data_IF_055534923856
#
_entry.id   IF_055534923856
#
_cell.length_a   1.000
_cell.length_b   1.000
_cell.length_c   1.000
_cell.angle_alpha   90.00
_cell.angle_beta   90.00
_cell.angle_gamma   90.00
#
_symmetry.space_group_name_H-M   'P 1'
#
loop_
_entity.id
_entity.type
_entity.pdbx_description
1 polymer ?
#
# COMPACT_ATOMS: atom_id res chain seq x y z
N UNK A 1 -15.97 -15.43 -2.90
CA UNK A 1 -16.22 -14.03 -2.89
C UNK A 1 -15.36 -12.81 -3.39
N UNK A 2 -16.11 -12.40 -4.28
CA UNK A 2 -15.32 -11.07 -4.91
C UNK A 2 -14.57 -10.49 -3.75
N UNK A 3 -12.96 -10.05 -3.69
CA UNK A 3 -12.46 -9.26 -2.97
C UNK A 3 -13.13 -8.07 -3.51
N UNK A 4 -13.25 -6.81 -2.63
CA UNK A 4 -13.82 -5.65 -3.12
C UNK A 4 -12.74 -5.05 -3.25
N UNK A 5 -12.52 -3.68 -4.67
CA UNK A 5 -11.79 -3.47 -4.52
C UNK A 5 -10.99 -2.45 -3.42
N UNK A 6 -9.73 -1.77 -2.89
CA UNK A 6 -9.26 -1.34 -2.28
C UNK A 6 -9.71 0.31 -2.34
N UNK A 7 -10.36 1.25 -1.01
CA UNK A 7 -10.31 2.22 -1.53
C UNK A 7 -9.13 3.42 -1.28
N UNK A 8 -8.84 4.12 -1.92
CA UNK A 8 -7.77 4.10 -2.90
C UNK A 8 -7.25 6.12 -2.92
N UNK A 9 -6.53 6.54 -2.16
CA UNK A 9 -6.55 7.82 -2.41
C UNK A 9 -5.09 8.13 -3.27
N UNK A 10 -4.97 8.80 -4.34
CA UNK A 10 -3.82 9.18 -5.01
C UNK A 10 -3.57 10.56 -5.46
N UNK A 11 -1.95 10.87 -4.55
CA UNK A 11 -1.71 12.28 -5.24
C UNK A 11 -0.69 12.36 -6.47
N UNK A 12 -1.17 12.95 -7.53
CA UNK A 12 -0.89 13.14 -8.65
C UNK A 12 0.75 13.38 -8.74
N UNK A 13 1.32 13.62 -9.62
CA UNK A 13 3.02 14.26 -9.82
C UNK A 13 2.59 15.85 -9.88
N UNK A 14 3.45 16.59 -9.44
CA UNK A 14 3.21 17.73 -8.90
C UNK A 14 3.69 18.80 -10.28
N UNK A 15 4.94 18.23 -10.75
CA UNK A 15 5.29 18.43 -12.32
C UNK A 15 4.14 18.54 -13.36
N UNK A 16 3.06 17.72 -12.93
CA UNK A 16 1.83 17.89 -14.02
C UNK A 16 2.52 16.61 -15.16
N UNK A 17 1.26 16.48 -15.93
CA UNK A 17 1.89 15.12 -17.34
C UNK A 17 1.80 13.46 -16.41
N UNK A 18 2.01 12.64 -17.09
CA UNK A 18 2.11 11.12 -16.70
C UNK A 18 3.15 11.13 -15.61
N UNK A 19 3.48 10.09 -14.28
CA UNK A 19 4.06 9.76 -13.48
C UNK A 19 5.46 8.82 -14.14
N UNK A 20 6.32 9.07 -14.09
CA UNK A 20 7.65 8.43 -13.85
C UNK A 20 8.09 7.16 -12.98
N UNK A 21 7.45 7.81 -11.66
CA UNK A 21 7.34 6.67 -10.70
C UNK A 21 6.49 6.68 -10.09
N UNK A 22 5.87 5.33 -9.08
CA UNK A 22 5.05 5.63 -8.00
C UNK A 22 5.51 5.11 -7.17
N UNK A 23 4.43 5.63 -5.86
CA UNK A 23 5.47 5.52 -4.43
C UNK A 23 3.49 4.96 -3.19
N UNK A 24 3.56 3.88 -3.19
CA UNK A 24 2.48 3.12 -2.35
C UNK A 24 2.95 3.04 -1.05
N UNK A 25 2.03 3.86 -0.63
CA UNK A 25 2.11 4.26 1.04
C UNK A 25 0.93 3.60 1.59
N UNK A 26 1.25 2.12 2.43
CA UNK A 26 0.60 1.55 3.09
C UNK A 26 0.49 2.18 4.93
N UNK A 27 -0.75 2.62 5.49
CA UNK A 27 -1.00 2.68 6.57
C UNK A 27 -0.49 1.83 7.55
N UNK A 28 -0.68 1.94 8.90
CA UNK A 28 -0.82 1.05 10.16
C UNK A 28 -1.87 0.63 10.27
N UNK A 29 -2.23 0.07 10.99
CA UNK A 29 -3.46 -0.87 11.85
C UNK A 29 -4.35 0.78 12.29
N UNK A 30 -5.16 0.49 12.52
CA UNK A 30 -6.31 1.54 12.67
C UNK A 30 -6.51 2.66 12.24
N UNK A 31 -5.32 3.23 11.24
CA UNK A 31 -5.34 4.20 10.28
C UNK A 31 -5.63 4.00 9.12
N UNK A 32 -5.66 5.24 8.01
CA UNK A 32 -6.37 4.64 6.45
C UNK A 32 -5.49 5.35 5.17
N UNK A 33 -6.19 6.05 4.52
CA UNK A 33 -5.14 6.48 3.35
C UNK A 33 -5.03 8.13 3.78
N UNK A 34 -6.28 8.98 4.58
CA UNK A 34 -6.06 10.50 5.02
C UNK A 34 -4.97 10.46 5.58
N UNK A 35 -4.66 9.39 6.98
CA UNK A 35 -3.60 9.62 7.87
C UNK A 35 -2.20 9.79 7.07
N UNK A 36 -2.13 9.47 6.01
CA UNK A 36 -0.77 9.97 4.87
C UNK A 36 -1.39 10.36 4.22
N UNK A 37 -1.99 11.00 3.69
CA UNK A 37 -2.05 11.90 2.64
C UNK A 37 -1.12 13.24 2.70
N UNK A 38 -1.04 13.93 4.00
CA UNK A 38 -0.34 15.16 4.26
C UNK A 38 1.15 14.72 3.89
N UNK A 39 2.03 13.75 4.47
CA UNK A 39 3.57 13.03 3.91
C UNK A 39 3.30 12.72 2.61
N UNK A 40 2.28 12.30 2.08
CA UNK A 40 2.87 12.54 1.06
C UNK A 40 2.55 13.61 -0.50
N UNK A 41 1.18 14.29 0.34
CA UNK A 41 1.77 16.02 -0.62
C UNK A 41 2.82 16.77 0.09
N UNK A 42 3.08 16.45 1.25
CA UNK A 42 4.40 16.56 1.71
C UNK A 42 5.79 17.02 0.38
N UNK A 43 5.91 15.36 0.21
CA UNK A 43 7.23 14.69 -0.62
C UNK A 43 6.82 15.11 -1.49
N UNK A 44 5.57 14.91 -2.49
CA UNK A 44 5.25 15.55 -3.83
C UNK A 44 5.56 16.93 -4.17
N UNK A 45 6.20 17.62 -3.21
CA UNK A 45 6.53 19.52 -3.24
C UNK A 45 7.87 19.58 -3.13
N UNK A 46 8.60 18.02 -2.56
CA UNK A 46 10.09 18.36 -3.05
C UNK A 46 10.24 18.54 -4.66
N UNK A 47 11.05 18.93 -4.94
CA UNK A 47 11.53 19.65 -6.49
C UNK A 47 12.49 17.60 -6.96
N UNK A 48 13.01 17.01 -6.01
CA UNK A 48 13.76 15.38 -6.43
C UNK A 48 12.42 14.98 -6.84
N UNK A 49 10.96 14.94 -6.44
CA UNK A 49 9.96 13.89 -6.42
C UNK A 49 8.68 14.33 -6.53
N UNK A 50 8.90 15.58 -7.60
CA UNK A 50 7.75 16.17 -8.55
C UNK A 50 7.19 14.88 -9.57
N UNK A 51 7.68 14.32 -10.34
CA UNK A 51 7.26 13.50 -11.32
C UNK A 51 6.52 11.95 -10.90
N UNK A 52 6.81 11.78 -8.97
CA UNK A 52 5.97 10.75 -8.81
C UNK A 52 4.55 10.69 -8.33
N UNK A 53 4.10 9.77 -8.80
CA UNK A 53 2.56 9.73 -8.05
C UNK A 53 2.46 8.79 -6.81
N UNK A 54 1.48 9.10 -5.87
CA UNK A 54 1.34 8.18 -4.37
C UNK A 54 0.47 7.62 -4.50
N UNK A 55 0.13 6.18 -4.42
CA UNK A 55 -0.85 6.13 -4.26
C UNK A 55 -1.02 5.54 -2.75
N UNK A 56 -2.29 5.49 -1.93
CA UNK A 56 -2.47 5.80 -0.34
C UNK A 56 -3.66 4.32 -0.67
N UNK A 57 -3.58 3.17 -0.28
CA UNK A 57 -5.04 2.45 0.30
C UNK A 57 -5.10 2.60 0.84
N UNK A 58 -6.66 1.97 1.65
CA UNK A 58 -7.46 1.94 2.83
C UNK A 58 -7.32 0.58 3.17
N UNK A 59 -6.88 -0.20 4.13
CA UNK A 59 -7.09 -1.42 4.54
C UNK A 59 -8.37 -1.86 4.68
N UNK A 60 -8.94 -3.27 4.42
CA UNK A 60 -10.59 -3.39 4.54
C UNK A 60 -10.72 -3.34 5.99
N UNK A 61 -12.10 -2.76 6.44
CA UNK A 61 -12.16 -2.98 8.09
C UNK A 61 -12.69 -4.80 8.16
N UNK A 62 -11.90 -4.96 9.57
CA UNK A 62 -12.00 -6.54 10.04
C UNK A 62 -11.90 -5.95 11.85
N UNK A 63 -12.57 -7.34 12.25
CA UNK A 63 -12.45 -7.43 13.70
C UNK A 63 -11.03 -8.12 13.35
N UNK A 64 -10.04 -7.14 14.88
CA UNK A 64 -9.15 -7.47 15.48
C UNK A 64 -8.90 -7.58 16.77
N UNK A 65 -8.19 -9.06 16.76
CA UNK A 65 -8.24 -10.09 18.21
C UNK A 65 -7.69 -9.57 19.16
N UNK A 66 -6.35 -8.81 18.62
CA UNK A 66 -5.56 -8.26 19.86
C UNK A 66 -6.18 -7.12 20.71
N UNK A 67 -6.99 -6.23 19.72
CA UNK A 67 -8.11 -5.20 20.18
C UNK A 67 -9.42 -5.38 20.96
N UNK A 68 -9.86 -6.94 21.18
CA UNK A 68 -10.54 -7.39 22.09
C UNK A 68 -12.05 -7.73 20.68
N UNK A 69 -11.33 -7.82 19.48
CA UNK A 69 -12.16 -8.03 18.38
C UNK A 69 -13.07 -7.16 17.91
N UNK A 70 -12.80 -5.88 18.20
CA UNK A 70 -13.20 -4.19 17.49
C UNK A 70 -12.84 -4.19 15.71
N UNK A 71 -13.82 -4.23 15.40
CA UNK A 71 -13.64 -3.63 13.63
C UNK A 71 -13.20 -2.38 13.75
N UNK A 72 -11.62 -2.45 13.09
CA UNK A 72 -11.10 -1.53 12.29
C UNK A 72 -10.46 -1.47 11.09
N UNK A 73 -9.87 -0.92 10.80
CA UNK A 73 -9.04 -1.31 9.15
C UNK A 73 -7.66 -1.73 9.75
N UNK A 74 -7.73 -2.50 9.03
CA UNK A 74 -6.53 -3.87 9.08
C UNK A 74 -6.08 -4.68 7.80
N UNK A 75 -4.78 -4.75 7.91
CA UNK A 75 -4.60 -5.47 6.60
C UNK A 75 -4.67 -7.51 7.23
N UNK A 76 -4.43 -7.41 8.27
CA UNK A 76 -4.56 -8.68 8.87
C UNK A 76 -4.74 -8.60 9.99
N UNK A 77 -5.52 -10.02 10.53
CA UNK A 77 -5.68 -9.87 11.96
C UNK A 77 -4.32 -10.19 12.75
N UNK A 78 -4.69 -9.31 13.93
CA UNK A 78 -2.81 -9.27 14.87
C UNK A 78 -3.69 -10.02 16.32
N UNK A 79 -3.26 -11.31 16.87
CA UNK A 79 -3.37 -12.09 17.59
C UNK A 79 -2.88 -11.79 18.94
N UNK A 80 -1.56 -11.10 19.02
CA UNK A 80 -0.49 -10.37 20.08
C UNK A 80 0.38 -10.12 19.64
N UNK A 81 0.55 -8.68 20.74
CA UNK A 81 2.00 -8.01 20.10
C UNK A 81 3.12 -8.57 20.62
N UNK A 82 2.90 -9.14 21.84
CA UNK A 82 4.03 -9.60 22.99
C UNK A 82 4.50 -11.35 22.41
N UNK A 83 3.39 -12.29 22.28
CA UNK A 83 3.37 -13.94 22.23
C UNK A 83 3.51 -13.92 20.51
N UNK A 84 4.68 -14.22 20.07
CA UNK A 84 5.23 -14.73 18.68
C UNK A 84 4.63 -15.75 18.53
N UNK A 85 4.55 -17.00 19.74
CA UNK A 85 4.02 -18.11 19.75
C UNK A 85 2.70 -18.54 19.14
N UNK A 86 1.67 -17.37 19.21
CA UNK A 86 0.61 -17.41 18.90
C UNK A 86 -0.02 -17.98 17.72
N UNK A 87 1.08 -17.70 16.71
CA UNK A 87 0.97 -17.77 15.17
C UNK A 87 0.86 -16.76 14.36
N UNK A 88 0.01 -16.53 13.34
CA UNK A 88 0.27 -15.36 12.42
C UNK A 88 -0.99 -15.14 11.57
N UNK A 89 -1.95 -14.13 11.22
CA UNK A 89 -2.74 -14.33 10.10
C UNK A 89 -2.12 -14.55 8.62
N UNK A 90 -1.65 -15.74 8.38
CA UNK A 90 -1.15 -16.02 6.98
C UNK A 90 -2.65 -15.87 5.89
N UNK A 91 -3.45 -16.23 5.84
CA UNK A 91 -4.44 -16.23 5.06
C UNK A 91 -4.99 -14.26 5.09
N UNK A 92 -5.01 -13.74 6.12
CA UNK A 92 -5.46 -12.09 5.88
C UNK A 92 -4.08 -11.49 5.29
N UNK A 93 -3.03 -11.72 5.57
CA UNK A 93 -1.85 -11.24 4.81
C UNK A 93 -1.81 -11.40 3.58
N UNK A 94 -1.99 -12.75 3.11
CA UNK A 94 -2.02 -12.90 1.44
C UNK A 94 -2.82 -12.57 0.99
N UNK A 95 -4.42 -12.65 1.55
CA UNK A 95 -5.27 -11.90 1.05
C UNK A 95 -5.15 -10.09 0.70
N UNK A 96 -4.38 -9.80 1.60
CA UNK A 96 -3.90 -8.31 1.38
C UNK A 96 -2.84 -7.47 0.61
N UNK A 97 -2.19 -8.78 0.37
CA UNK A 97 -0.45 -8.61 -0.60
C UNK A 97 -1.61 -9.03 -2.04
N UNK A 98 -2.23 -9.98 -2.43
CA UNK A 98 -2.88 -10.12 -3.56
C UNK A 98 -3.83 -8.83 -3.91
N UNK A 99 -4.37 -8.08 -2.61
CA UNK A 99 -4.99 -6.71 -2.59
C UNK A 99 -4.31 -5.42 -3.81
N UNK A 100 -3.41 -5.25 -2.60
CA UNK A 100 -2.54 -4.34 -2.81
C UNK A 100 -1.75 -4.74 -4.50
N UNK A 101 -1.65 -5.89 -4.52
CA UNK A 101 -0.87 -6.27 -6.14
C UNK A 101 -1.70 -5.77 -7.13
N UNK A 102 -2.97 -6.21 -6.79
CA UNK A 102 -4.17 -5.73 -8.15
C UNK A 102 -3.45 -4.17 -8.22
N UNK A 103 -3.22 -3.33 -7.31
CA UNK A 103 -3.03 -1.80 -7.50
C UNK A 103 -1.78 -1.76 -8.15
N UNK A 104 -0.93 -2.50 -8.07
CA UNK A 104 0.64 -2.25 -8.18
C UNK A 104 0.29 -2.85 -9.79
N UNK A 105 -0.53 -4.04 -10.27
CA UNK A 105 -0.56 -4.35 -11.43
C UNK A 105 -1.40 -3.27 -12.26
N UNK A 106 -2.16 -2.26 -11.98
CA UNK A 106 -3.08 -1.92 -12.81
C UNK A 106 -2.01 -0.07 -12.97
N UNK A 107 -1.24 0.05 -11.77
CA UNK A 107 0.01 1.26 -12.64
C UNK A 107 0.30 1.16 -13.57
N UNK A 108 1.43 -0.31 -13.47
CA UNK A 108 1.85 -1.19 -14.34
C UNK A 108 1.81 -1.13 -15.73
N UNK A 109 0.28 -1.52 -16.04
CA UNK A 109 0.16 -1.39 -17.17
C UNK A 109 -0.88 -0.32 -17.63
N UNK A 110 -1.22 0.86 -16.89
CA UNK A 110 -1.16 2.22 -17.19
C UNK A 110 -3.09 2.10 -17.21
N UNK A 111 -3.50 0.89 -16.45
CA UNK A 111 -5.13 1.02 -16.19
C UNK A 111 -5.62 1.97 -15.22
N UNK A 112 -5.00 2.46 -14.30
CA UNK A 112 -5.06 2.65 -12.89
C UNK A 112 -5.84 4.46 -13.10
N UNK A 113 -6.62 4.83 -12.96
CA UNK A 113 -7.37 5.98 -12.96
C UNK A 113 -6.33 7.13 -12.92
N UNK A 114 -6.20 7.83 -13.71
CA UNK A 114 -5.59 9.14 -14.82
C UNK A 114 -4.25 8.80 -14.76
N UNK A 115 -3.90 7.27 -15.88
CA UNK A 115 -2.65 7.25 -16.19
C UNK A 115 -2.72 6.90 -18.09
N UNK A 116 -4.38 6.75 -18.04
CA UNK A 116 -4.71 6.77 -19.34
C UNK A 116 -4.01 5.75 -20.56
N UNK A 117 -2.87 4.50 -20.31
CA UNK A 117 -2.52 3.93 -20.35
C UNK A 117 -1.30 3.50 -20.32
N UNK A 118 -0.69 4.55 -19.67
CA UNK A 118 1.28 5.38 -19.43
C UNK A 118 1.15 4.46 -18.07
N UNK A 119 1.54 3.33 -18.02
CA UNK A 119 2.22 2.63 -17.01
C UNK A 119 3.68 2.99 -17.00
N UNK A 120 3.45 2.64 -14.95
CA UNK A 120 5.18 3.00 -14.61
C UNK A 120 5.55 1.69 -14.36
N UNK A 121 7.04 1.43 -15.13
CA UNK A 121 7.22 -0.23 -14.50
C UNK A 121 7.46 -0.61 -13.27
N UNK A 122 7.45 -1.82 -13.04
CA UNK A 122 7.92 -2.19 -11.90
C UNK A 122 9.08 -1.56 -10.84
N UNK A 123 10.07 -1.60 -11.77
CA UNK A 123 11.84 -1.05 -11.15
C UNK A 123 11.39 0.81 -10.79
N UNK A 124 10.23 1.43 -11.37
CA UNK A 124 9.79 2.46 -10.47
C UNK A 124 9.12 2.88 -10.02
N UNK A 125 8.52 1.73 -9.27
CA UNK A 125 7.57 1.43 -7.80
C UNK A 125 8.42 1.27 -6.65
N UNK A 126 7.68 2.28 -5.71
CA UNK A 126 8.58 1.98 -4.12
C UNK A 126 7.25 1.32 -3.74
N UNK A 127 7.62 0.41 -2.51
CA UNK A 127 6.56 -0.29 -1.92
C UNK A 127 7.21 0.31 -0.57
N UNK A 128 6.36 1.32 0.20
CA UNK A 128 6.33 1.65 1.43
C UNK A 128 5.27 1.59 2.65
N UNK A 129 5.80 0.86 3.62
CA UNK A 129 4.19 1.15 4.63
C UNK A 129 4.79 1.16 5.67
N UNK A 130 4.33 1.64 6.80
CA UNK A 130 3.91 1.55 8.07
C UNK A 130 3.62 0.54 9.45
N UNK A 131 4.51 0.00 10.27
CA UNK A 131 4.04 -1.04 11.32
C UNK A 131 3.21 -2.22 10.25
N UNK A 132 2.01 -2.68 10.54
CA UNK A 132 1.22 -3.04 9.78
C UNK A 132 1.32 -3.45 8.45
N UNK A 133 1.42 -2.14 7.71
CA UNK A 133 1.72 -1.98 6.79
C UNK A 133 3.07 -2.33 6.33
N UNK A 134 3.99 -2.01 7.20
CA UNK A 134 5.52 -2.18 6.46
C UNK A 134 5.58 -3.89 6.33
N UNK A 135 4.51 -4.79 6.99
CA UNK A 135 4.93 -6.03 6.81
C UNK A 135 4.26 -6.31 5.64
N UNK A 136 3.06 -5.41 5.10
CA UNK A 136 2.91 -5.79 3.98
C UNK A 136 3.56 -5.59 2.67
N UNK A 137 4.32 -4.81 2.93
CA UNK A 137 4.96 -3.61 1.67
C UNK A 137 6.30 -4.83 1.80
N UNK A 138 7.06 -5.60 2.87
CA UNK A 138 8.51 -6.03 2.74
C UNK A 138 7.52 -8.00 1.96
N UNK A 139 6.20 -8.08 2.17
CA UNK A 139 5.76 -9.50 1.70
C UNK A 139 5.61 -8.83 0.17
N UNK A 140 4.74 -7.91 -0.16
CA UNK A 140 4.72 -7.64 -1.48
C UNK A 140 5.99 -7.37 -2.37
N UNK A 141 7.06 -6.91 -1.40
CA UNK A 141 8.60 -6.88 -2.39
C UNK A 141 9.04 -8.06 -2.67
N UNK A 142 9.06 -9.18 -1.52
CA UNK A 142 9.59 -10.46 -1.57
C UNK A 142 8.69 -11.47 -2.15
N UNK A 143 7.45 -11.34 -2.33
CA UNK A 143 6.51 -12.51 -3.62
C UNK A 143 6.20 -11.64 -4.78
N UNK A 144 6.88 -10.49 -5.08
CA UNK A 144 6.68 -10.25 -6.54
C UNK A 144 7.39 -10.74 -7.61
N UNK A 145 6.87 -10.74 -8.25
CA UNK A 145 7.51 -11.15 -9.33
C UNK A 145 8.81 -10.79 -10.42
N UNK A 146 8.45 -9.39 -10.66
CA UNK A 146 9.72 -8.44 -10.50
C UNK A 146 9.99 -7.36 -9.47
N UNK A 147 11.23 -7.30 -9.65
CA UNK A 147 12.30 -6.26 -8.78
C UNK A 147 11.35 -4.82 -8.58
N UNK A 148 10.41 -4.57 -7.59
CA UNK A 148 10.22 -2.95 -7.35
C UNK A 148 11.59 -2.17 -7.31
N UNK A 149 11.51 -0.73 -7.07
CA UNK A 149 12.62 0.23 -7.22
C UNK A 149 12.98 -0.20 -5.74
N UNK A 150 12.32 -0.30 -4.91
CA UNK A 150 12.54 -0.37 -3.27
C UNK A 150 11.89 -0.46 -2.54
N UNK A 151 11.76 -1.00 -1.63
CA UNK A 151 10.79 -1.48 -0.28
C UNK A 151 11.56 -0.60 0.65
N UNK A 152 10.40 0.00 1.78
CA UNK A 152 10.92 0.81 2.79
C UNK A 152 9.04 0.32 4.04
N UNK A 153 10.00 -0.21 4.95
CA UNK A 153 9.52 -0.47 5.90
C UNK A 153 9.60 0.10 7.27
N UNK A 154 8.34 0.98 7.86
CA UNK A 154 8.84 2.09 9.12
C UNK A 154 8.49 1.50 10.55
#
# INVERSE_FOLDING_TARGET
MAMSALRTVVVPPTAGGFPSATVFLLHGLGDTAQGWLDVARMLGRNQALQHVRFVLPTAPTQPVTVNMGMSMTSWFDLYSLTDLEQGEDEAGMLSSVSSVMKLVEQETDGSAPGLNGHGVPMSRIVLAGFSQGGAIAQLLGLTSKESPAGVAAL
#
